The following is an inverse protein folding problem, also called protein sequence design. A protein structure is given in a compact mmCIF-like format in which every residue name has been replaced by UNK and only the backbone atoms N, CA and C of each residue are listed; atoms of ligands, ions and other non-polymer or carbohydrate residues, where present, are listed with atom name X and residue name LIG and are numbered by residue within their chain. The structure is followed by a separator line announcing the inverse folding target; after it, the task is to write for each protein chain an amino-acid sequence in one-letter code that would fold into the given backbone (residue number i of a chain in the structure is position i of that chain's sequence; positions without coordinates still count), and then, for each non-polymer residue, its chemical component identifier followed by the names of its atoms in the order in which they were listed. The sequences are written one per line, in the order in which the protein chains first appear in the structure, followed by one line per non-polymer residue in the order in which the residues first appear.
data_IF_047900811754
#
_entry.id   IF_047900811754
#
_cell.length_a   1.000
_cell.length_b   1.000
_cell.length_c   1.000
_cell.angle_alpha   90.00
_cell.angle_beta   90.00
_cell.angle_gamma   90.00
#
_symmetry.space_group_name_H-M   'P 1'
#
loop_
_entity.id
_entity.type
_entity.pdbx_description
1 polymer ?
#
# COMPACT_ATOMS: atom_id res chain seq x y z
N UNK A 1 -7.78 -19.29 4.46
CA UNK A 1 -9.00 -18.35 4.14
C UNK A 1 -9.73 -17.83 5.03
N UNK A 2 -9.89 -18.49 6.37
CA UNK A 2 -10.92 -17.34 7.40
C UNK A 2 -9.89 -16.15 7.62
N UNK A 3 -8.67 -16.11 7.67
CA UNK A 3 -7.64 -14.78 8.25
C UNK A 3 -8.05 -13.78 7.61
N UNK A 4 -8.39 -14.13 6.10
CA UNK A 4 -8.14 -13.55 4.86
C UNK A 4 -9.34 -12.69 4.89
N UNK A 5 -10.48 -14.02 4.97
CA UNK A 5 -12.00 -13.24 5.07
C UNK A 5 -12.35 -12.48 5.91
N UNK A 6 -11.83 -12.59 7.04
CA UNK A 6 -12.35 -11.28 8.17
C UNK A 6 -11.38 -10.39 8.09
N UNK A 7 -10.37 -10.06 7.92
CA UNK A 7 -9.27 -9.17 7.54
C UNK A 7 -10.43 -8.04 6.49
N UNK A 8 -10.78 -8.71 5.36
CA UNK A 8 -11.78 -8.30 4.26
C UNK A 8 -13.24 -7.70 4.95
N UNK A 9 -13.40 -8.39 5.77
CA UNK A 9 -15.07 -7.90 6.25
C UNK A 9 -14.21 -6.66 7.02
N UNK A 10 -13.27 -6.94 8.41
CA UNK A 10 -12.95 -5.92 8.56
C UNK A 10 -12.61 -4.45 8.22
N UNK A 11 -11.66 -4.50 7.14
CA UNK A 11 -11.54 -3.27 6.45
C UNK A 11 -12.51 -2.59 5.67
N UNK A 12 -13.47 -3.55 4.61
CA UNK A 12 -15.07 -3.02 4.70
C UNK A 12 -15.97 -2.34 5.87
N UNK A 13 -15.91 -3.12 6.78
CA UNK A 13 -16.86 -2.08 7.37
C UNK A 13 -16.40 -1.02 8.53
N UNK A 14 -14.55 -1.18 8.13
CA UNK A 14 -14.04 0.07 9.01
C UNK A 14 -14.49 1.06 8.01
N UNK A 15 -13.77 1.16 6.61
CA UNK A 15 -13.53 1.90 5.65
C UNK A 15 -14.51 2.58 4.91
N UNK A 16 -15.38 1.41 4.13
CA UNK A 16 -16.06 1.11 3.11
C UNK A 16 -16.94 2.23 3.07
N UNK A 17 -17.52 2.81 3.95
CA UNK A 17 -18.50 3.89 3.86
C UNK A 17 -17.45 5.17 3.24
N UNK A 18 -16.46 5.86 3.89
CA UNK A 18 -15.53 6.94 3.26
C UNK A 18 -14.87 6.43 2.40
N UNK A 19 -14.27 4.96 1.60
CA UNK A 19 -14.07 4.76 0.44
C UNK A 19 -15.16 4.96 -0.59
N UNK A 20 -16.38 4.49 -0.39
CA UNK A 20 -17.57 5.01 -1.03
C UNK A 20 -17.73 6.39 -1.67
N UNK A 21 -18.27 7.08 -0.77
CA UNK A 21 -18.18 8.52 -0.48
C UNK A 21 -16.50 8.95 -1.55
N UNK A 22 -15.44 8.89 -1.21
CA UNK A 22 -14.32 9.66 -1.94
C UNK A 22 -14.25 9.05 -3.55
N UNK A 23 -14.53 7.98 -3.60
CA UNK A 23 -14.74 7.10 -4.75
C UNK A 23 -15.93 7.32 -5.65
N UNK A 24 -16.47 8.21 -5.19
CA UNK A 24 -17.58 8.25 -5.89
C UNK A 24 -17.97 8.75 -7.59
N UNK A 25 -17.18 9.64 -7.53
CA UNK A 25 -16.37 10.61 -8.65
C UNK A 25 -15.75 9.96 -9.71
N UNK A 26 -15.07 8.55 -9.34
CA UNK A 26 -14.34 7.64 -9.87
C UNK A 26 -14.41 6.34 -10.57
N UNK A 27 -13.97 5.83 -11.26
CA UNK A 27 -14.31 4.29 -11.87
C UNK A 27 -14.26 3.10 -10.87
N UNK A 28 -13.27 3.32 -10.00
CA UNK A 28 -12.96 2.50 -9.02
C UNK A 28 -13.61 1.79 -7.62
N UNK A 29 -13.73 0.37 -7.64
CA UNK A 29 -14.63 0.12 -7.02
C UNK A 29 -14.21 0.12 -5.53
N UNK A 30 -15.30 -0.09 -4.68
CA UNK A 30 -15.13 0.02 -3.15
C UNK A 30 -14.04 -1.84 -2.97
N UNK A 31 -14.17 -2.78 -3.85
CA UNK A 31 -13.55 -4.09 -3.80
C UNK A 31 -12.23 -4.14 -4.45
N UNK A 32 -11.85 -2.81 -5.25
CA UNK A 32 -10.84 -3.02 -6.05
C UNK A 32 -9.68 -1.88 -4.63
N UNK A 33 -10.21 -1.34 -4.02
CA UNK A 33 -9.27 -0.40 -2.65
C UNK A 33 -9.06 -1.73 -1.55
N UNK A 34 -10.09 -2.39 -1.56
CA UNK A 34 -10.03 -3.44 -0.29
C UNK A 34 -9.12 -4.27 -1.44
N UNK A 35 -8.92 -5.25 -2.35
CA UNK A 35 -7.68 -5.79 -2.99
C UNK A 35 -6.36 -5.21 -2.71
N UNK A 36 -6.52 -3.96 -3.24
CA UNK A 36 -4.66 -3.18 -2.97
C UNK A 36 -4.73 -3.33 -1.31
N UNK A 37 -5.79 -2.86 -0.29
CA UNK A 37 -4.89 -2.35 0.96
C UNK A 37 -4.66 -4.32 1.20
N UNK A 38 -5.35 -5.25 1.04
CA UNK A 38 -4.91 -6.64 1.34
C UNK A 38 -3.57 -7.01 0.88
N UNK A 39 -2.99 -6.52 -0.17
CA UNK A 39 -1.93 -6.88 -0.60
C UNK A 39 -1.02 -6.24 -0.47
N UNK A 40 -1.15 -4.82 -0.44
CA UNK A 40 -0.05 -4.02 0.07
C UNK A 40 0.37 -3.70 1.51
N UNK A 41 -0.43 -4.17 2.88
CA UNK A 41 -0.50 -4.20 3.82
C UNK A 41 -1.07 -4.97 4.92
N UNK A 42 -1.85 -5.80 4.39
CA UNK A 42 -2.69 -7.13 5.35
C UNK A 42 -1.68 -8.04 6.65
N UNK A 43 -0.21 -8.22 5.47
CA UNK A 43 0.58 -9.36 6.25
C UNK A 43 0.94 -8.33 7.22
N UNK A 44 0.59 -6.89 7.90
CA UNK A 44 0.63 -5.88 8.94
C UNK A 44 -0.74 -6.02 9.95
N UNK A 45 -1.55 -4.82 9.33
CA UNK A 45 -2.59 -5.06 9.91
C UNK A 45 -3.61 -6.03 10.30
N UNK A 46 -3.65 -6.85 9.19
CA UNK A 46 -4.69 -7.88 9.04
C UNK A 46 -4.28 -9.24 10.93
N UNK A 47 -3.00 -8.92 11.35
CA UNK A 47 -2.48 -9.19 12.38
C UNK A 47 -2.87 -8.76 13.82
N UNK A 48 -3.01 -7.31 13.20
CA UNK A 48 -3.30 -6.03 14.76
C UNK A 48 -4.68 -5.72 14.73
N UNK A 49 -5.53 -5.92 13.89
CA UNK A 49 -6.87 -5.09 13.96
C UNK A 49 -7.93 -5.69 14.73
N UNK A 50 -7.43 -6.68 15.53
CA UNK A 50 -8.17 -7.12 16.61
C UNK A 50 -7.82 -7.11 18.13
N UNK A 51 -6.36 -6.31 18.09
CA UNK A 51 -5.85 -5.96 19.35
C UNK A 51 -5.42 -4.14 19.64
N UNK A 52 -5.28 -3.25 18.43
CA UNK A 52 -4.83 -2.27 18.11
C UNK A 52 -6.19 -1.59 17.99
N UNK A 53 -6.62 -0.18 18.20
CA UNK A 53 -7.44 0.74 17.96
C UNK A 53 -7.07 1.18 16.35
N UNK A 54 -8.21 1.68 15.45
CA UNK A 54 -7.99 1.60 13.81
C UNK A 54 -6.79 2.90 14.03
N UNK A 55 -6.57 3.82 14.72
CA UNK A 55 -5.59 4.88 14.71
C UNK A 55 -4.46 4.31 14.63
N UNK A 56 -4.03 3.42 15.83
CA UNK A 56 -3.18 2.66 16.29
C UNK A 56 -2.49 1.26 14.82
N UNK A 57 -3.23 0.85 14.59
CA UNK A 57 -3.28 0.13 12.80
C UNK A 57 -2.54 1.12 12.16
N UNK A 58 -3.26 1.90 12.02
CA UNK A 58 -2.93 2.95 10.60
C UNK A 58 -1.30 3.60 11.39
N UNK A 59 -0.94 3.78 12.36
CA UNK A 59 0.10 4.35 12.34
C UNK A 59 1.43 2.94 11.76
N UNK A 60 0.95 1.60 12.44
CA UNK A 60 1.51 1.15 11.57
C UNK A 60 1.62 0.07 10.32
N UNK A 61 1.05 0.81 9.40
CA UNK A 61 0.61 0.39 8.29
C UNK A 61 1.49 1.28 7.05
N UNK A 62 2.70 0.74 7.74
CA UNK A 62 4.39 1.05 7.58
C UNK A 62 5.13 -0.56 6.83
N UNK A 63 6.00 -0.40 6.13
CA UNK A 63 6.60 -1.63 5.69
C UNK A 63 7.85 -1.31 4.72
N UNK A 64 8.30 -2.46 4.27
CA UNK A 64 9.39 -2.62 3.34
C UNK A 64 10.88 -2.51 4.27
N UNK A 65 11.60 -2.94 4.55
CA UNK A 65 12.59 -2.20 4.80
C UNK A 65 13.76 -2.08 3.64
N UNK A 66 14.11 -0.81 3.57
CA UNK A 66 15.77 -0.63 2.49
C UNK A 66 16.35 -1.53 2.42
N UNK A 67 16.24 -2.58 1.45
CA UNK A 67 17.53 -3.63 1.28
C UNK A 67 18.60 -2.94 0.52
N UNK A 68 19.56 -1.69 0.45
CA UNK A 68 20.46 -0.81 0.05
C UNK A 68 21.58 -2.92 -0.63
N UNK A 69 22.42 -2.94 -2.32
CA UNK A 69 21.64 -2.53 -2.84
C UNK A 69 20.88 -2.39 -4.03
N UNK A 70 20.14 -3.43 -3.79
CA UNK A 70 18.78 -3.71 -4.79
C UNK A 70 17.92 -2.64 -5.23
N UNK A 71 17.81 -1.53 -5.20
CA UNK A 71 17.06 -0.44 -5.39
C UNK A 71 17.61 0.65 -6.16
N UNK A 72 16.94 0.37 -7.84
CA UNK A 72 17.49 1.45 -8.31
C UNK A 72 16.45 3.33 -8.16
N UNK A 73 15.19 2.88 -7.48
CA UNK A 73 14.61 3.91 -7.07
C UNK A 73 15.17 5.10 -5.56
N UNK A 74 14.91 6.80 -5.99
CA UNK A 74 14.80 7.16 -4.91
C UNK A 74 14.09 7.09 -3.14
N UNK A 75 14.87 6.79 -2.43
CA UNK A 75 16.50 6.68 -2.03
C UNK A 75 17.17 5.06 -2.31
N UNK A 76 18.16 4.99 -2.90
CA UNK A 76 18.73 3.50 -2.87
C UNK A 76 19.35 3.13 -1.54
N UNK A 77 19.78 4.36 -0.28
CA UNK A 77 20.04 4.27 0.45
C UNK A 77 19.99 5.55 1.49
N UNK A 78 20.51 5.33 3.01
CA UNK A 78 20.67 6.07 3.55
C UNK A 78 21.17 7.55 3.39
N UNK A 79 22.48 7.65 2.82
CA UNK A 79 23.34 9.31 2.42
C UNK A 79 22.79 9.36 1.35
N UNK A 80 21.83 8.93 0.38
CA UNK A 80 20.70 9.48 -0.93
C UNK A 80 19.83 10.22 -0.02
N UNK A 81 19.06 9.49 0.89
CA UNK A 81 18.18 10.42 1.29
C UNK A 81 18.55 11.29 2.32
N UNK A 82 19.56 11.19 2.85
CA UNK A 82 19.95 12.38 4.00
C UNK A 82 20.84 13.53 2.84
N UNK A 83 21.23 13.40 1.48
CA UNK A 83 21.23 14.45 0.92
C UNK A 83 20.71 15.46 0.17
N UNK A 84 18.74 14.97 0.29
CA UNK A 84 18.30 15.82 -0.26
C UNK A 84 17.13 17.07 0.85
N UNK A 85 17.02 17.94 0.79
CA UNK A 85 16.46 19.10 1.77
C UNK A 85 15.38 17.98 2.65
N UNK A 86 16.05 18.61 4.05
CA UNK A 86 14.71 17.52 5.17
C UNK A 86 15.13 16.27 5.13
N UNK A 87 15.98 15.36 4.57
CA UNK A 87 16.33 14.08 4.50
C UNK A 87 17.09 13.74 5.98
N UNK A 88 17.33 14.05 6.16
CA UNK A 88 17.75 13.67 7.51
C UNK A 88 16.42 13.52 8.37
N UNK A 89 15.48 14.67 8.44
CA UNK A 89 14.13 14.40 9.43
C UNK A 89 13.41 13.23 8.62
N UNK A 90 13.80 13.30 7.46
CA UNK A 90 12.85 12.07 6.94
C UNK A 90 13.18 10.38 7.55
N UNK A 91 14.61 10.22 7.09
CA UNK A 91 15.57 9.08 7.57
C UNK A 91 14.90 9.00 9.44
N UNK A 92 14.97 9.96 10.42
CA UNK A 92 14.64 9.89 11.44
C UNK A 92 13.32 9.26 11.74
N UNK A 93 11.69 9.47 11.21
CA UNK A 93 10.34 9.39 10.89
C UNK A 93 10.35 7.69 10.42
N UNK A 94 11.13 7.37 9.53
CA UNK A 94 11.44 6.20 8.55
C UNK A 94 11.94 5.00 9.33
N UNK A 95 12.87 5.82 9.97
CA UNK A 95 13.61 4.84 11.42
C UNK A 95 12.55 4.44 12.37
N UNK A 96 12.12 5.59 13.22
CA UNK A 96 11.24 5.84 14.17
C UNK A 96 10.12 4.44 13.43
N UNK A 97 9.27 4.71 12.05
CA UNK A 97 8.38 3.44 11.80
C UNK A 97 8.87 2.26 12.25
N UNK A 98 10.21 2.01 11.31
CA UNK A 98 10.65 0.48 11.87
C UNK A 98 10.70 -0.17 13.60
N UNK A 99 11.09 1.37 14.36
CA UNK A 99 11.26 0.52 15.50
C UNK A 99 9.58 0.35 16.21
N UNK A 100 8.85 1.10 15.93
CA UNK A 100 7.32 0.96 16.33
C UNK A 100 6.87 -0.35 15.65
N UNK A 101 7.10 -0.54 14.27
CA UNK A 101 6.85 -2.10 14.46
C UNK A 101 7.43 -3.30 14.53
N UNK A 102 8.51 -3.17 15.25
CA UNK A 102 9.55 -3.73 15.94
C UNK A 102 9.08 -4.43 17.07
N UNK A 103 8.13 -3.36 17.71
CA UNK A 103 7.15 -3.67 19.21
C UNK A 103 6.64 -4.89 19.19
N UNK A 104 5.88 -4.84 17.69
CA UNK A 104 5.03 -5.77 17.16
C UNK A 104 5.29 -7.08 16.49
N UNK A 105 6.44 -6.99 15.46
CA UNK A 105 6.99 -8.00 14.66
C UNK A 105 8.31 -8.46 15.06
N UNK A 106 8.89 -9.57 15.24
CA UNK A 106 10.32 -9.95 15.43
C UNK A 106 11.11 -9.46 15.07
N UNK A 107 11.01 -9.84 13.53
CA UNK A 107 11.61 -9.97 12.35
C UNK A 107 11.93 -8.37 11.95
N UNK A 108 11.13 -7.26 12.01
CA UNK A 108 11.22 -6.03 11.97
C UNK A 108 12.31 -5.48 13.37
N UNK A 109 12.31 -6.07 14.29
CA UNK A 109 12.77 -5.81 15.88
C UNK A 109 14.00 -6.12 15.43
N UNK A 110 14.59 -7.37 15.37
CA UNK A 110 15.97 -7.75 14.71
C UNK A 110 16.35 -6.89 13.71
N UNK A 111 15.23 -6.54 12.56
CA UNK A 111 16.41 -5.19 11.54
C UNK A 111 16.68 -4.43 12.15
N UNK A 112 15.85 -3.46 12.89
CA UNK A 112 16.33 -2.49 13.39
C UNK A 112 17.48 -2.17 14.45
N UNK A 113 17.23 -3.74 15.49
CA UNK A 113 18.19 -3.90 16.05
C UNK A 113 20.12 -3.93 15.60
N UNK A 114 19.85 -4.79 14.40
CA UNK A 114 21.07 -5.37 13.78
C UNK A 114 21.78 -4.60 12.38
N UNK A 115 20.83 -3.45 11.76
CA UNK A 115 20.91 -2.36 11.05
C UNK A 115 20.30 -0.82 11.29
N UNK A 116 21.60 -0.25 12.08
CA UNK A 116 20.94 1.68 12.47
C UNK A 116 20.77 1.79 11.36
N UNK A 117 20.64 2.20 10.39
CA UNK A 117 20.74 2.66 9.07
C UNK A 117 19.64 1.97 7.78
N UNK A 118 18.99 1.37 8.62
CA UNK A 118 18.06 0.51 7.76
C UNK A 118 16.76 1.38 8.09
N UNK A 119 15.82 1.63 7.30
CA UNK A 119 14.60 2.42 7.12
C UNK A 119 13.16 1.83 6.69
N UNK A 120 12.00 2.44 6.91
CA UNK A 120 10.73 1.75 6.15
C UNK A 120 10.94 2.71 5.07
N UNK A 121 10.23 2.12 3.68
CA UNK A 121 10.16 3.15 2.81
C UNK A 121 8.85 2.99 1.96
N UNK A 122 7.38 1.82 2.45
CA UNK A 122 6.24 1.62 2.22
C UNK A 122 5.33 2.73 3.87
N UNK A 123 4.56 4.00 3.33
CA UNK A 123 4.14 4.33 4.05
C UNK A 123 2.24 4.34 4.14
N UNK A 124 1.43 4.06 4.81
CA UNK A 124 0.33 4.22 4.98
C UNK A 124 -0.59 2.59 4.63
N UNK A 125 -1.92 2.19 4.79
CA UNK A 125 -2.39 1.10 4.42
C UNK A 125 -2.50 0.90 2.40
N UNK A 126 -1.84 1.86 1.91
CA UNK A 126 -1.99 1.51 0.34
C UNK A 126 -0.55 1.23 0.22
N UNK A 127 0.52 1.31 1.26
CA UNK A 127 2.31 1.99 1.07
C UNK A 127 2.24 2.80 -0.41
N UNK A 128 2.12 4.20 0.24
CA UNK A 128 2.98 5.07 -0.74
C UNK A 128 4.66 5.03 -0.44
N UNK A 129 5.20 4.75 -1.00
CA UNK A 129 6.69 4.77 -1.49
C UNK A 129 7.17 6.24 -0.91
N UNK A 130 8.61 6.04 -0.19
CA UNK A 130 9.27 6.84 0.13
C UNK A 130 9.81 7.80 -0.68
N UNK A 131 9.71 7.23 -2.06
CA UNK A 131 10.37 8.01 -3.52
C UNK A 131 10.40 9.71 -3.41
N UNK A 132 8.58 9.34 -3.12
CA UNK A 132 8.10 10.39 -3.35
C UNK A 132 8.03 11.76 -2.31
N UNK A 133 8.85 11.64 -1.70
CA UNK A 133 9.48 12.40 -0.46
C UNK A 133 10.20 13.42 -0.92
N UNK A 134 10.52 13.57 -2.60
CA UNK A 134 10.93 15.29 -3.22
C UNK A 134 9.93 15.54 -3.54
N UNK A 135 8.79 14.82 -3.63
CA UNK A 135 7.99 16.21 -4.68
C UNK A 135 6.43 16.01 -2.95
N UNK A 136 6.96 15.70 -2.18
CA UNK A 136 5.23 15.49 -1.24
C UNK A 136 6.26 15.03 0.11
N UNK A 137 7.20 16.31 1.03
CA UNK A 137 7.76 15.67 2.06
C UNK A 137 6.58 15.77 2.78
N UNK A 138 5.72 17.07 2.60
CA UNK A 138 4.70 17.42 4.23
C UNK A 138 4.25 15.84 4.87
N UNK A 139 3.57 14.68 3.51
CA UNK A 139 2.89 13.61 3.42
C UNK A 139 3.83 12.97 4.94
N UNK A 140 4.86 12.86 4.79
CA UNK A 140 5.71 12.04 5.44
C UNK A 140 6.23 12.87 6.84
N UNK A 141 6.62 13.70 6.48
CA UNK A 141 7.11 14.93 7.48
C UNK A 141 6.02 14.83 8.66
N UNK A 142 4.88 14.59 8.65
CA UNK A 142 3.69 15.36 9.16
C UNK A 142 2.95 14.01 9.74
N UNK A 143 3.60 13.26 9.15
CA UNK A 143 2.95 11.32 9.28
C UNK A 143 1.65 11.40 8.53
N UNK A 144 0.94 11.88 7.96
CA UNK A 144 -0.03 11.54 7.16
C UNK A 144 -0.63 10.55 7.11
N UNK A 145 0.05 9.61 6.79
CA UNK A 145 -0.12 8.00 6.69
C UNK A 145 -0.80 7.85 7.31
N UNK A 146 -0.95 8.48 8.85
CA UNK A 146 -1.51 7.95 10.39
C UNK A 146 -3.44 7.92 9.81
N UNK A 147 -3.52 8.95 9.09
CA UNK A 147 -4.88 9.35 8.91
C UNK A 147 -5.31 8.62 7.28
N UNK A 148 -6.79 7.81 7.35
CA UNK A 148 -6.97 7.30 6.25
C UNK A 148 -7.59 7.79 5.45
N UNK A 149 -7.78 9.26 5.37
CA UNK A 149 -8.57 9.67 3.99
C UNK A 149 -7.23 10.43 3.23
N UNK A 150 -5.99 10.72 4.47
CA UNK A 150 -5.04 11.19 3.20
C UNK A 150 -4.36 10.06 2.35
N UNK A 151 -4.30 9.14 3.14
CA UNK A 151 -4.04 7.57 2.48
C UNK A 151 -4.80 7.54 1.35
N UNK A 152 -6.15 7.59 1.41
CA UNK A 152 -7.29 7.59 0.44
C UNK A 152 -6.65 8.19 -1.04
N UNK A 153 -6.88 9.60 -0.78
CA UNK A 153 -6.74 10.74 -1.56
C UNK A 153 -5.25 10.30 -2.16
N UNK A 154 -4.37 9.97 -1.74
CA UNK A 154 -3.20 9.53 -2.61
C UNK A 154 -3.59 8.50 -3.42
N UNK A 155 -4.01 7.43 -2.81
CA UNK A 155 -4.28 6.01 -4.06
C UNK A 155 -5.10 6.22 -4.71
N UNK A 156 -6.59 7.01 -4.61
CA UNK A 156 -7.01 7.58 -5.79
C UNK A 156 -6.30 8.34 -6.48
N UNK A 157 -5.73 9.38 -6.43
CA UNK A 157 -4.72 10.22 -7.24
C UNK A 157 -3.71 9.27 -8.29
N UNK A 158 -3.23 8.43 -7.72
CA UNK A 158 -2.29 7.51 -8.21
C UNK A 158 -2.86 6.25 -8.92
N UNK A 159 -4.45 5.68 -8.60
CA UNK A 159 -5.14 5.40 -9.25
C UNK A 159 -5.50 5.48 -10.76
N UNK A 160 -5.81 6.94 -10.30
CA UNK A 160 -6.16 7.72 -12.28
C UNK A 160 -5.73 8.06 -12.85
N UNK A 161 -3.94 8.01 -12.31
CA UNK A 161 -2.72 8.23 -13.28
C UNK A 161 -2.10 6.74 -13.68
N UNK A 162 -2.46 5.36 -13.05
CA UNK A 162 -2.64 4.52 -13.23
C UNK A 162 -3.62 4.02 -14.66
N UNK A 163 -5.03 3.94 -14.23
CA UNK A 163 -6.37 4.25 -15.33
C UNK A 163 -5.59 4.93 -16.66
N UNK A 164 -4.95 6.19 -16.16
CA UNK A 164 -4.40 6.76 -18.01
C UNK A 164 -3.48 6.34 -18.20
N UNK A 165 -2.59 5.86 -17.81
CA UNK A 165 -1.59 4.72 -18.29
C UNK A 165 -2.12 3.51 -18.91
N UNK A 166 -3.22 2.96 -18.31
CA UNK A 166 -3.69 1.53 -18.71
C UNK A 166 -4.59 1.23 -20.31
N UNK A 167 -5.21 2.48 -20.06
CA UNK A 167 -6.59 2.32 -20.85
C UNK A 167 -6.86 4.14 -21.55
N UNK A 168 -6.12 5.05 -21.30
CA UNK A 168 -6.16 6.77 -21.75
C UNK A 168 -7.90 7.11 -20.83
N UNK A 169 -8.29 7.99 -21.23
CA UNK A 169 -9.36 9.04 -20.31
C UNK A 169 -10.88 8.94 -21.10
N UNK A 170 -11.27 8.15 -22.00
CA UNK A 170 -12.38 7.44 -22.59
C UNK A 170 -12.92 6.74 -21.80
N UNK A 171 -12.00 5.74 -20.79
CA UNK A 171 -12.98 4.95 -19.94
C UNK A 171 -14.35 5.66 -19.34
N UNK A 172 -15.52 4.83 -19.25
CA UNK A 172 -16.35 5.58 -18.07
C UNK A 172 -16.94 4.16 -17.40
N UNK A 173 -16.66 3.11 -17.70
CA UNK A 173 -16.52 2.01 -16.65
C UNK A 173 -16.03 1.13 -16.89
N UNK A 174 -15.13 0.72 -15.67
CA UNK A 174 -14.29 -0.30 -15.39
C UNK A 174 -14.90 -2.05 -15.18
N UNK A 175 -14.34 -2.81 -15.99
CA UNK A 175 -14.78 -4.24 -15.67
C UNK A 175 -13.55 -5.04 -14.48
N UNK A 176 -13.96 -5.97 -14.19
CA UNK A 176 -13.42 -6.73 -12.77
C UNK A 176 -12.03 -6.85 -13.04
N UNK A 177 -11.96 -7.21 -14.72
CA UNK A 177 -10.16 -7.36 -15.34
C UNK A 177 -9.47 -6.05 -15.51
N UNK A 178 -10.62 -5.30 -15.85
CA UNK A 178 -9.96 -3.56 -16.15
C UNK A 178 -9.38 -3.14 -14.85
N UNK A 179 -10.08 -3.82 -13.55
CA UNK A 179 -9.16 -3.22 -12.39
C UNK A 179 -8.82 -3.49 -12.17
N UNK A 180 -8.23 -5.14 -12.29
CA UNK A 180 -7.21 -5.74 -11.99
C UNK A 180 -5.92 -4.90 -12.91
N UNK A 181 -6.01 -4.50 -13.94
CA UNK A 181 -4.78 -4.58 -15.17
C UNK A 181 -4.50 -2.51 -14.26
N UNK A 182 -5.47 -2.03 -14.44
CA UNK A 182 -4.94 -0.66 -13.46
C UNK A 182 -4.32 -0.79 -12.19
N UNK A 183 -4.57 -1.88 -11.33
CA UNK A 183 -4.33 -2.22 -10.31
C UNK A 183 -2.03 -2.66 -10.53
N UNK A 184 -2.46 -3.60 -11.16
CA UNK A 184 -0.69 -3.59 -11.97
C UNK A 184 -0.12 -2.29 -12.34
N UNK A 185 -0.59 -1.09 -13.27
CA UNK A 185 -0.15 0.38 -13.06
C UNK A 185 0.10 0.67 -12.19
N UNK A 186 -0.44 0.65 -11.44
CA UNK A 186 -0.55 1.11 -9.86
C UNK A 186 0.66 0.74 -9.21
N UNK A 187 0.83 -0.48 -8.83
CA UNK A 187 2.28 -0.94 -8.72
C UNK A 187 3.78 -0.74 -9.25
N UNK A 188 3.40 -1.19 -10.72
CA UNK A 188 4.26 -1.44 -11.46
C UNK A 188 5.07 0.20 -11.96
N UNK A 189 3.79 0.89 -12.47
CA UNK A 189 3.61 2.17 -13.60
C UNK A 189 3.47 2.24 -15.24
N UNK A 190 3.37 0.59 -15.12
CA UNK A 190 2.91 0.37 -16.27
C UNK A 190 2.03 -0.89 -16.30
N UNK A 191 1.24 -1.61 -17.32
CA UNK A 191 0.67 -2.94 -17.66
C UNK A 191 0.80 -3.11 -19.11
N UNK A 192 1.18 -4.33 -19.32
CA UNK A 192 1.37 -5.50 -20.45
C UNK A 192 0.14 -6.27 -20.85
N UNK A 193 -0.84 -6.00 -21.56
CA UNK A 193 -2.28 -6.74 -21.81
C UNK A 193 -2.02 -8.31 -22.21
N UNK A 194 -0.72 -8.23 -22.73
CA UNK A 194 -0.16 -9.62 -23.33
C UNK A 194 -0.27 -10.73 -22.25
N UNK A 195 0.45 -10.57 -21.09
CA UNK A 195 1.09 -10.63 -19.87
C UNK A 195 -0.58 -11.16 -19.03
N UNK A 196 -1.31 -10.81 -19.12
CA UNK A 196 -2.48 -11.07 -17.84
C UNK A 196 -1.84 -10.98 -16.64
N UNK A 197 -2.65 -11.30 -15.98
CA UNK A 197 -2.33 -11.13 -14.44
C UNK A 197 -0.47 -11.67 -14.12
N UNK A 198 0.09 -12.30 -14.85
CA UNK A 198 1.43 -12.33 -14.32
C UNK A 198 2.53 -11.64 -14.62
N UNK A 199 2.14 -10.13 -13.53
CA UNK A 199 2.61 -8.97 -14.05
C UNK A 199 2.83 -8.39 -12.44
N UNK A 200 3.59 -7.91 -12.00
CA UNK A 200 4.58 -7.18 -10.79
C UNK A 200 5.42 -8.08 -9.87
N UNK A 201 5.78 -8.11 -8.89
CA UNK A 201 6.52 -8.93 -7.86
C UNK A 201 5.43 -10.03 -8.24
N UNK A 202 6.63 -10.86 -8.45
CA UNK A 202 6.50 -12.81 -8.27
C UNK A 202 7.03 -13.24 -6.67
N UNK A 203 6.00 -13.90 -5.98
CA UNK A 203 6.06 -14.38 -4.40
C UNK A 203 7.20 -15.73 -4.66
N UNK A 204 7.73 -16.20 -3.48
CA UNK A 204 8.04 -17.61 -3.59
C UNK A 204 7.66 -18.87 -4.36
N UNK A 205 6.18 -18.41 -4.26
CA UNK A 205 5.24 -19.33 -4.22
C UNK A 205 4.97 -19.64 -5.88
N UNK A 206 5.26 -18.80 -6.53
CA UNK A 206 5.34 -18.52 -8.00
C UNK A 206 3.99 -17.30 -8.12
N UNK A 207 3.23 -16.87 -7.87
CA UNK A 207 2.04 -15.59 -7.39
C UNK A 207 2.65 -14.31 -7.76
N UNK A 208 1.94 -14.05 -8.89
CA UNK A 208 1.98 -12.65 -9.68
C UNK A 208 1.15 -11.87 -8.89
N UNK A 209 1.68 -10.77 -8.24
CA UNK A 209 1.31 -9.43 -7.83
C UNK A 209 -0.65 -9.01 -8.46
N UNK A 210 -0.40 -9.42 -9.65
CA UNK A 210 -1.47 -8.93 -10.64
C UNK A 210 -2.73 -10.39 -9.89
N UNK A 211 -2.26 -11.58 -10.20
CA UNK A 211 -2.85 -12.51 -9.77
C UNK A 211 -3.34 -12.42 -8.39
N UNK A 212 -3.00 -12.05 -7.40
CA UNK A 212 -3.27 -11.86 -6.08
C UNK A 212 -4.64 -10.89 -6.19
N UNK A 213 -4.09 -9.62 -6.76
CA UNK A 213 -5.26 -8.51 -6.37
C UNK A 213 -6.72 -8.98 -7.25
N UNK A 214 -6.79 -10.37 -8.16
CA UNK A 214 -7.79 -10.88 -9.31
C UNK A 214 -8.30 -11.64 -8.09
N UNK A 215 -7.68 -12.29 -6.56
CA UNK A 215 -8.59 -12.76 -6.29
C UNK A 215 -8.55 -12.10 -5.09
N UNK A 216 -8.15 -11.26 -4.56
CA UNK A 216 -8.65 -10.50 -3.53
C UNK A 216 -9.41 -9.63 -3.62
N UNK A 217 -9.73 -9.20 -5.31
CA UNK A 217 -10.94 -8.68 -5.15
C UNK A 217 -12.26 -9.78 -5.70
N UNK A 218 -12.16 -10.90 -6.19
CA UNK A 218 -13.48 -11.62 -6.32
C UNK A 218 -13.71 -12.15 -4.60
N UNK A 219 -12.58 -11.83 -3.70
CA UNK A 219 -12.73 -12.33 -2.53
C UNK A 219 -13.74 -11.27 -1.51
N UNK A 220 -13.54 -9.85 -1.83
CA UNK A 220 -14.07 -8.97 -1.85
C UNK A 220 -15.30 -8.62 -1.75
N UNK A 221 -15.65 -9.07 -3.05
CA UNK A 221 -17.12 -9.03 -3.24
C UNK A 221 -17.87 -9.97 -2.98
N UNK A 222 -17.33 -11.35 -2.81
CA UNK A 222 -18.24 -12.74 -1.74
C UNK A 222 -18.05 -12.68 -0.57
N UNK A 223 -17.14 -11.73 -0.23
CA UNK A 223 -17.11 -11.41 0.97
C UNK A 223 -18.92 -10.40 1.62
N UNK A 224 -19.84 -10.76 2.73
CA UNK A 224 -20.60 -10.03 2.95
C UNK A 224 -19.78 -9.29 4.04
N UNK A 225 -20.83 -7.78 4.52
CA UNK A 225 -20.04 -7.02 5.04
C UNK A 225 -21.76 -7.24 6.34
N UNK A 226 -21.87 -7.41 7.42
CA UNK A 226 -22.65 -7.38 7.98
C UNK A 226 -23.99 -6.09 8.49
N UNK A 227 -24.52 -5.41 8.22
CA UNK A 227 -25.79 -4.70 8.84
C UNK A 227 -25.02 -3.56 9.96
#
# INVERSE_FOLDING_TARGET
MGRIQDATRWFKGTFGEQISAAAAETLFSLDLFTAIALQETCYIWGRLYEKLSVEEVLKLCVGDTLDAPKRSAFPKNQEELIAVPHGDKMFQVAREALELLGAHFPDFHKIAQMYPLKFCHGFGIFQYDIQFFKTNPDFFLKRRWYAFDACLAHCIHELQAALNRAYGSDKTMLTDEEQVFVAIAYNRGSVDFKRGFKQGYKDESGKYYGEYIWDYLRLSKSTQCEP
#
